data_IF_873952712156
#
_entry.id   IF_873952712156
#
_cell.length_a   1.000
_cell.length_b   1.000
_cell.length_c   1.000
_cell.angle_alpha   90.00
_cell.angle_beta   90.00
_cell.angle_gamma   90.00
#
_symmetry.space_group_name_H-M   'P 1'
#
loop_
_entity.id
_entity.type
_entity.pdbx_description
1 polymer ?
#
# COMPACT_ATOMS: atom_id res chain seq x y z
N UNK A 1 2.65 26.36 28.71
CA UNK A 1 2.84 25.95 27.65
C UNK A 1 3.01 24.45 27.16
N UNK A 2 1.31 24.07 26.91
CA UNK A 2 1.14 22.98 26.41
C UNK A 2 1.80 22.18 25.26
N UNK A 3 2.82 21.19 25.09
CA UNK A 3 3.23 20.71 23.92
C UNK A 3 2.22 19.73 23.62
N UNK A 4 1.21 19.85 22.60
CA UNK A 4 0.56 18.86 22.23
C UNK A 4 1.33 18.18 21.06
N UNK A 5 2.20 16.96 21.25
CA UNK A 5 2.62 16.26 20.55
C UNK A 5 1.32 15.99 19.90
N UNK A 6 1.51 15.79 18.77
CA UNK A 6 0.48 14.78 17.57
C UNK A 6 1.48 13.77 17.27
N UNK A 7 0.28 12.56 17.61
CA UNK A 7 0.86 10.71 16.98
C UNK A 7 0.83 10.72 15.95
N UNK A 8 2.21 10.57 15.01
CA UNK A 8 1.57 10.39 13.75
C UNK A 8 1.26 8.88 13.46
N UNK A 9 -0.16 8.65 13.63
CA UNK A 9 -0.26 7.23 12.95
C UNK A 9 0.00 7.03 11.51
N UNK A 10 0.70 6.09 11.16
CA UNK A 10 1.49 5.42 10.06
C UNK A 10 0.60 4.19 9.22
N UNK A 11 -0.63 4.79 8.43
CA UNK A 11 -0.96 3.92 7.47
C UNK A 11 -0.72 4.47 5.94
N UNK A 12 -0.19 3.90 5.01
CA UNK A 12 0.40 3.87 4.45
C UNK A 12 -0.83 3.85 2.78
N UNK A 13 -1.03 4.94 2.19
CA UNK A 13 -1.23 4.92 0.59
C UNK A 13 -2.37 6.38 0.95
N UNK A 14 -1.78 7.58 0.01
CA UNK A 14 -2.43 7.95 -0.90
C UNK A 14 -1.44 8.92 -1.20
N UNK A 15 -0.40 9.34 -2.10
CA UNK A 15 -0.24 9.95 -2.66
C UNK A 15 -0.75 10.58 -4.06
N UNK A 16 -2.11 11.34 -3.79
CA UNK A 16 -2.36 11.84 -4.56
C UNK A 16 -1.94 13.08 -5.21
N UNK A 17 -0.79 13.10 -6.03
CA UNK A 17 -0.02 14.20 -6.57
C UNK A 17 -0.73 14.98 -8.51
N UNK A 18 -1.84 16.09 -7.96
CA UNK A 18 -2.39 16.30 -9.02
C UNK A 18 -1.53 17.08 -10.06
N UNK A 19 -0.85 16.02 -11.22
CA UNK A 19 0.17 17.47 -12.60
C UNK A 19 -0.54 18.12 -12.66
N UNK A 20 0.15 19.15 -13.02
CA UNK A 20 -0.34 20.39 -13.80
C UNK A 20 -0.21 19.87 -14.76
N UNK A 21 -0.91 19.72 -16.29
CA UNK A 21 -1.25 19.02 -17.20
C UNK A 21 -0.51 19.18 -18.64
N UNK A 22 0.56 18.51 -18.57
CA UNK A 22 0.87 18.89 -20.28
C UNK A 22 0.31 17.34 -20.99
N UNK A 23 -0.38 18.13 -21.59
CA UNK A 23 -1.06 16.42 -22.78
C UNK A 23 -0.02 16.07 -23.67
N UNK A 24 0.68 15.23 -23.43
CA UNK A 24 1.22 14.78 -25.00
C UNK A 24 0.55 13.08 -24.96
N UNK A 25 -0.27 12.81 -26.19
CA UNK A 25 -0.80 12.04 -26.75
C UNK A 25 -0.17 11.09 -27.16
N UNK A 26 1.26 10.95 -27.26
CA UNK A 26 2.07 9.93 -27.30
C UNK A 26 2.26 8.92 -26.35
N UNK A 27 1.59 7.48 -26.77
CA UNK A 27 2.25 6.62 -25.83
C UNK A 27 4.03 6.36 -25.95
N UNK A 28 4.92 7.42 -25.39
CA UNK A 28 6.27 6.89 -25.64
C UNK A 28 6.45 5.84 -24.84
N UNK A 29 6.93 4.75 -25.43
CA UNK A 29 7.29 3.36 -25.20
C UNK A 29 8.66 4.20 -24.55
N UNK A 30 8.87 4.20 -23.36
CA UNK A 30 9.73 4.51 -22.26
C UNK A 30 11.31 3.29 -22.70
N UNK A 31 12.11 3.37 -24.03
CA UNK A 31 12.61 2.01 -24.89
C UNK A 31 13.98 1.96 -24.23
N UNK A 32 14.03 3.48 -23.01
CA UNK A 32 15.67 3.47 -22.28
C UNK A 32 16.18 1.90 -21.37
N UNK A 33 16.26 0.77 -21.99
CA UNK A 33 16.74 -0.35 -21.52
C UNK A 33 17.04 -1.36 -22.22
N UNK A 34 18.17 -2.01 -21.69
CA UNK A 34 18.93 -3.32 -21.93
C UNK A 34 18.73 -4.16 -21.46
N UNK A 35 18.33 -5.75 -21.75
CA UNK A 35 18.53 -7.03 -21.66
C UNK A 35 19.38 -7.55 -21.58
N UNK A 36 20.17 -8.01 -20.42
CA UNK A 36 21.43 -8.35 -20.46
C UNK A 36 21.45 -9.79 -21.10
N UNK A 37 20.80 -10.72 -21.13
CA UNK A 37 20.48 -12.14 -21.49
C UNK A 37 19.29 -11.55 -22.13
N UNK A 38 19.37 -11.82 -23.46
CA UNK A 38 18.36 -11.81 -24.13
C UNK A 38 17.70 -12.65 -24.28
N UNK A 39 17.94 -13.92 -24.07
CA UNK A 39 16.95 -15.47 -24.47
C UNK A 39 16.88 -15.79 -23.22
N UNK A 40 16.59 -15.12 -21.82
CA UNK A 40 16.38 -15.44 -20.68
C UNK A 40 14.80 -15.12 -20.66
N UNK A 41 14.44 -15.42 -19.61
CA UNK A 41 12.56 -14.43 -19.05
C UNK A 41 13.21 -13.08 -18.02
N UNK A 42 12.86 -12.51 -18.21
CA UNK A 42 13.03 -11.30 -17.10
C UNK A 42 11.91 -11.63 -16.32
N UNK A 43 12.75 -12.04 -15.08
CA UNK A 43 12.09 -12.77 -13.81
C UNK A 43 12.19 -11.88 -12.53
N UNK A 44 12.03 -11.19 -11.37
CA UNK A 44 12.35 -10.14 -10.75
C UNK A 44 11.52 -11.01 -9.48
N UNK A 45 12.48 -11.88 -8.52
CA UNK A 45 11.83 -12.22 -7.10
C UNK A 45 11.50 -11.13 -6.34
N UNK A 46 10.50 -10.82 -5.69
CA UNK A 46 10.04 -10.24 -4.25
C UNK A 46 9.81 -11.28 -3.22
N UNK A 47 9.27 -10.25 -1.88
CA UNK A 47 8.79 -10.75 -0.75
C UNK A 47 8.03 -9.62 -1.08
N UNK A 48 6.79 -10.14 0.11
CA UNK A 48 5.75 -9.06 0.94
C UNK A 48 6.44 -8.40 2.05
N UNK A 49 6.64 -7.51 1.95
CA UNK A 49 7.17 -6.16 3.12
C UNK A 49 5.98 -5.29 3.61
N UNK A 50 5.15 -5.72 4.95
CA UNK A 50 4.40 -4.34 5.19
C UNK A 50 3.44 -4.56 4.22
N UNK A 51 2.98 -5.41 3.73
CA UNK A 51 1.76 -5.98 2.63
C UNK A 51 1.96 -4.96 1.11
N UNK A 52 3.36 -4.18 1.32
CA UNK A 52 3.85 -4.29 0.08
C UNK A 52 5.00 -5.68 -1.13
N UNK A 53 4.93 -4.94 -2.35
CA UNK A 53 5.90 -5.78 -3.32
C UNK A 53 6.77 -5.35 -2.95
N UNK A 54 7.83 -5.95 -2.55
CA UNK A 54 9.27 -5.42 -2.05
C UNK A 54 10.06 -6.62 -2.93
N UNK A 55 11.10 -5.57 -3.77
CA UNK A 55 12.12 -6.03 -4.52
C UNK A 55 13.48 -5.72 -4.53
N UNK A 56 14.67 -6.33 -4.72
CA UNK A 56 15.60 -5.97 -4.75
C UNK A 56 16.67 -5.82 -5.95
N UNK A 57 16.71 -4.32 -6.16
CA UNK A 57 17.39 -3.82 -7.55
C UNK A 57 18.85 -3.12 -7.11
N UNK A 58 19.55 -2.58 -8.18
CA UNK A 58 20.59 -1.80 -7.69
C UNK A 58 20.88 -0.52 -8.34
N UNK A 59 21.00 0.25 -7.94
CA UNK A 59 21.08 1.77 -8.34
C UNK A 59 22.73 2.24 -8.16
N UNK A 60 23.30 2.82 -9.26
CA UNK A 60 25.05 3.24 -9.26
C UNK A 60 25.74 2.11 -8.64
N UNK A 61 25.27 1.02 -8.59
CA UNK A 61 25.98 -0.36 -8.32
C UNK A 61 25.58 -0.79 -6.56
N UNK A 62 24.74 0.14 -6.44
CA UNK A 62 24.37 -0.04 -4.82
C UNK A 62 23.38 -0.84 -4.71
N UNK A 63 22.97 -1.85 -3.61
CA UNK A 63 22.04 -2.51 -3.79
C UNK A 63 20.85 -1.65 -3.45
N UNK A 64 19.41 -1.51 -3.65
CA UNK A 64 18.22 -0.75 -3.31
C UNK A 64 16.96 -2.07 -2.93
N UNK A 65 16.26 -1.03 -1.92
CA UNK A 65 15.11 -2.22 -2.14
C UNK A 65 13.91 -1.04 -2.66
N UNK A 66 12.94 -1.87 -3.46
CA UNK A 66 12.46 -1.17 -4.30
C UNK A 66 10.50 -1.45 -4.04
N UNK A 67 10.15 -0.49 -3.85
CA UNK A 67 8.80 -0.97 -4.14
C UNK A 67 7.97 -1.02 -5.49
N UNK A 68 6.83 -1.77 -5.78
CA UNK A 68 5.85 -2.13 -6.52
C UNK A 68 4.31 -1.00 -6.46
N UNK A 69 4.52 -0.18 -6.98
CA UNK A 69 2.82 0.57 -7.13
C UNK A 69 2.74 1.13 -8.23
N UNK A 70 1.57 0.61 -8.72
CA UNK A 70 0.82 1.25 -10.05
C UNK A 70 -0.30 2.07 -9.93
N UNK A 71 -0.79 2.63 -8.80
CA UNK A 71 -1.92 3.36 -8.16
C UNK A 71 -1.44 4.79 -9.07
N UNK A 72 -0.44 5.12 -9.00
CA UNK A 72 -0.16 6.33 -9.40
C UNK A 72 0.99 6.09 -10.28
N UNK A 73 0.71 6.41 -11.73
CA UNK A 73 1.65 5.91 -12.94
C UNK A 73 2.48 7.18 -13.36
N UNK A 74 3.57 6.93 -12.78
CA UNK A 74 4.72 8.17 -12.65
C UNK A 74 6.00 8.04 -13.18
N UNK A 75 6.09 8.48 -13.79
CA UNK A 75 7.24 8.30 -15.06
C UNK A 75 8.53 7.96 -14.11
N UNK A 76 8.56 8.47 -13.31
CA UNK A 76 9.74 8.75 -12.46
C UNK A 76 10.15 7.60 -11.51
N UNK A 77 11.22 7.86 -11.36
CA UNK A 77 11.69 6.76 -9.29
C UNK A 77 11.32 7.79 -9.01
N UNK A 78 10.50 7.32 -7.74
CA UNK A 78 10.45 8.15 -6.70
C UNK A 78 11.12 7.45 -5.18
N UNK A 79 12.19 8.29 -5.39
CA UNK A 79 13.06 7.85 -3.91
C UNK A 79 12.86 8.40 -2.84
N UNK A 80 13.17 7.97 -1.86
CA UNK A 80 12.58 7.98 0.00
C UNK A 80 13.81 8.67 0.77
N UNK A 81 13.86 9.85 0.80
CA UNK A 81 14.53 10.23 1.00
C UNK A 81 15.55 9.86 2.45
N UNK A 82 16.81 9.32 2.54
CA UNK A 82 17.33 8.78 3.79
C UNK A 82 19.00 9.07 3.66
N UNK A 83 19.42 8.72 4.99
CA UNK A 83 20.85 8.60 4.71
C UNK A 83 21.48 7.88 3.71
N UNK A 84 20.87 6.46 2.96
CA UNK A 84 20.84 5.56 2.37
C UNK A 84 21.24 6.24 1.08
N UNK A 85 19.97 6.71 0.75
CA UNK A 85 19.29 7.40 -0.41
C UNK A 85 20.52 8.27 -0.90
N UNK A 86 21.06 9.49 0.23
CA UNK A 86 21.91 10.21 -0.03
C UNK A 86 23.47 9.27 -0.97
N UNK A 87 23.36 8.43 0.53
CA UNK A 87 25.30 7.65 -0.36
C UNK A 87 24.60 6.88 -1.81
N UNK A 88 23.60 7.05 -2.65
CA UNK A 88 23.57 6.65 -3.63
C UNK A 88 24.21 7.35 -4.90
N UNK A 89 25.09 8.66 -4.51
CA UNK A 89 25.57 9.30 -5.73
C UNK A 89 24.44 9.94 -6.81
N UNK A 90 23.20 10.11 -6.59
CA UNK A 90 22.64 10.77 -7.71
C UNK A 90 22.72 12.08 -7.75
N UNK A 91 22.69 12.74 -9.20
CA UNK A 91 23.08 13.29 -9.65
C UNK A 91 22.23 14.92 -9.84
N UNK A 92 21.87 15.51 -8.46
CA UNK A 92 20.77 16.23 -8.54
C UNK A 92 20.73 17.51 -9.21
N UNK A 93 19.52 17.67 -10.13
CA UNK A 93 19.83 19.04 -11.19
C UNK A 93 18.86 19.76 -11.25
N UNK A 94 18.35 19.51 -10.04
CA UNK A 94 16.78 20.80 -10.12
C UNK A 94 15.68 20.07 -8.91
N UNK A 95 14.49 21.24 -8.86
CA UNK A 95 13.88 20.99 -7.87
C UNK A 95 12.68 20.89 -8.20
N UNK A 96 11.83 19.67 -7.86
CA UNK A 96 10.06 20.09 -7.94
C UNK A 96 9.04 19.94 -6.71
N UNK A 97 8.24 20.27 -6.42
CA UNK A 97 7.12 20.80 -5.66
C UNK A 97 6.16 19.73 -5.29
N UNK A 98 5.64 19.41 -4.84
CA UNK A 98 4.97 17.86 -4.47
C UNK A 98 4.00 18.46 -3.97
N UNK A 99 2.41 18.12 -4.78
CA UNK A 99 1.49 18.84 -3.87
C UNK A 99 0.37 19.24 -5.13
N UNK A 100 -0.82 19.34 -4.42
CA UNK A 100 -1.68 20.24 -5.72
C UNK A 100 -1.12 21.69 -5.13
N UNK A 101 -2.18 22.48 -5.65
CA UNK A 101 -2.38 24.16 -5.53
C UNK A 101 -3.02 24.21 -4.26
N UNK A 102 -3.57 23.48 -3.88
CA UNK A 102 -4.28 23.89 -2.46
C UNK A 102 -3.76 23.34 -1.46
N UNK A 103 -2.29 23.34 -1.34
CA UNK A 103 -1.91 22.47 -0.48
C UNK A 103 -0.65 24.47 -0.45
N UNK A 104 -0.44 24.83 1.11
CA UNK A 104 0.19 25.98 1.49
C UNK A 104 1.44 25.53 1.86
N UNK A 105 1.85 24.22 2.17
CA UNK A 105 3.32 24.13 1.93
C UNK A 105 3.87 22.97 1.29
N UNK A 106 3.88 23.22 -0.21
CA UNK A 106 4.24 21.74 -0.80
C UNK A 106 5.55 21.24 -0.51
N UNK A 107 6.00 19.68 -0.42
CA UNK A 107 6.96 19.25 -0.32
C UNK A 107 7.75 19.66 -1.22
N UNK A 108 9.72 20.04 -1.00
CA UNK A 108 10.28 20.16 -1.87
C UNK A 108 10.65 18.75 -2.10
N UNK A 109 11.32 18.47 -3.21
CA UNK A 109 12.02 17.34 -4.07
C UNK A 109 12.73 17.44 -4.86
N UNK A 110 14.32 17.03 -4.64
CA UNK A 110 14.78 16.90 -5.88
C UNK A 110 15.17 16.19 -7.07
N UNK A 111 15.47 16.32 -8.23
CA UNK A 111 15.43 15.60 -9.58
C UNK A 111 17.02 15.10 -10.13
N UNK A 112 16.84 13.99 -10.29
CA UNK A 112 18.03 13.28 -11.30
C UNK A 112 17.42 13.23 -12.55
N UNK A 113 17.87 13.42 -13.58
CA UNK A 113 17.39 12.52 -14.78
C UNK A 113 18.64 11.60 -15.56
N UNK A 114 19.26 11.01 -15.04
CA UNK A 114 20.33 10.18 -15.23
C UNK A 114 20.51 8.93 -14.61
N UNK A 115 19.32 8.45 -13.78
CA UNK A 115 19.23 7.11 -13.31
C UNK A 115 19.57 5.81 -13.72
N UNK A 116 20.56 5.24 -13.69
CA UNK A 116 20.11 3.73 -13.98
C UNK A 116 19.85 2.68 -12.88
N UNK A 117 19.04 2.37 -12.65
CA UNK A 117 18.41 1.21 -12.20
C UNK A 117 18.26 -0.03 -12.71
N UNK A 118 18.68 -1.73 -11.88
CA UNK A 118 18.76 -2.45 -12.64
C UNK A 118 17.99 -3.48 -11.93
N UNK A 119 17.56 -4.27 -12.42
CA UNK A 119 16.76 -5.67 -11.54
C UNK A 119 17.30 -7.01 -12.50
N UNK A 120 17.74 -7.48 -11.57
CA UNK A 120 18.08 -9.29 -12.53
C UNK A 120 18.75 -9.17 -13.57
N UNK A 121 18.36 -9.60 -14.68
CA UNK A 121 18.98 -9.08 -16.20
C UNK A 121 18.50 -7.72 -17.39
N UNK A 122 17.54 -6.99 -16.66
CA UNK A 122 17.27 -6.01 -17.08
C UNK A 122 17.93 -4.83 -16.37
N UNK A 123 18.09 -3.66 -17.31
CA UNK A 123 18.45 -2.67 -16.98
C UNK A 123 17.81 -1.07 -17.56
N UNK A 124 17.43 -0.52 -16.78
CA UNK A 124 16.53 0.67 -17.29
C UNK A 124 17.46 2.05 -17.10
N UNK A 125 18.10 2.34 -17.83
CA UNK A 125 18.90 3.73 -18.13
C UNK A 125 18.22 5.02 -18.60
N UNK A 126 18.55 5.67 -17.84
CA UNK A 126 18.47 7.34 -18.01
C UNK A 126 17.09 7.57 -17.66
N UNK A 127 16.51 7.01 -16.24
CA UNK A 127 15.73 7.33 -15.44
C UNK A 127 15.22 8.66 -15.22
N UNK A 128 14.44 9.25 -15.19
CA UNK A 128 13.74 10.32 -14.51
C UNK A 128 13.50 10.64 -12.94
N UNK A 129 14.08 10.86 -12.03
CA UNK A 129 14.12 10.25 -10.25
C UNK A 129 13.13 11.65 -9.47
N UNK A 130 12.43 11.44 -8.55
CA UNK A 130 12.06 12.50 -7.72
C UNK A 130 12.80 12.20 -6.28
N UNK A 131 13.08 12.90 -5.75
CA UNK A 131 14.46 12.32 -4.43
C UNK A 131 14.26 13.03 -3.54
N UNK A 132 12.69 12.38 -2.44
CA UNK A 132 11.67 13.22 -1.26
C UNK A 132 13.12 13.73 -0.14
N UNK A 133 13.53 15.00 0.04
CA UNK A 133 14.38 15.23 1.07
C UNK A 133 14.31 14.91 2.56
N UNK A 134 15.49 13.80 3.02
CA UNK A 134 15.57 13.84 4.74
C UNK A 134 15.13 14.53 5.47
N UNK A 135 13.94 14.26 6.08
CA UNK A 135 13.76 15.11 7.43
C UNK A 135 13.93 14.79 8.67
N UNK A 136 15.26 14.78 9.45
CA UNK A 136 15.28 14.15 10.75
C UNK A 136 14.36 14.54 11.43
N UNK A 137 14.30 13.28 12.36
CA UNK A 137 13.48 13.08 13.09
C UNK A 137 11.80 12.89 12.99
N UNK A 138 11.11 12.98 11.85
CA UNK A 138 10.67 12.28 10.78
C UNK A 138 10.55 10.79 11.13
N UNK A 139 10.00 9.68 11.62
CA UNK A 139 9.98 8.56 11.21
C UNK A 139 9.98 8.46 9.99
N UNK A 140 11.12 7.28 9.55
CA UNK A 140 10.74 6.68 7.88
C UNK A 140 9.95 6.15 7.99
N UNK A 141 8.70 6.58 7.25
CA UNK A 141 7.18 6.53 6.88
C UNK A 141 7.89 5.24 5.66
N UNK A 142 9.12 4.99 5.03
CA UNK A 142 9.36 3.52 4.20
C UNK A 142 10.34 3.02 4.84
N UNK A 143 10.37 2.87 6.01
CA UNK A 143 11.24 2.17 6.74
C UNK A 143 11.53 0.35 5.80
N UNK A 144 12.77 0.28 5.58
CA UNK A 144 12.48 -0.96 4.54
C UNK A 144 12.22 -0.94 2.98
N UNK A 145 12.42 0.50 2.60
CA UNK A 145 12.39 0.80 1.03
C UNK A 145 12.88 1.87 0.86
N UNK A 146 13.94 2.15 -0.29
CA UNK A 146 14.34 2.82 -0.28
C UNK A 146 14.06 3.80 -1.54
N UNK A 147 12.84 2.83 -2.57
CA UNK A 147 12.41 4.02 -3.85
C UNK A 147 10.97 3.28 -3.83
N UNK A 148 10.41 3.51 -5.17
CA UNK A 148 9.34 3.36 -5.32
C UNK A 148 9.31 2.99 -7.01
N UNK A 149 8.99 2.59 -7.58
CA UNK A 149 8.74 2.45 -8.97
C UNK A 149 7.51 1.85 -9.78
N UNK A 150 6.97 2.77 -10.69
CA UNK A 150 5.59 2.34 -11.40
C UNK A 150 5.87 2.37 -12.79
N UNK A 151 5.30 3.34 -13.56
CA UNK A 151 5.26 3.33 -15.22
C UNK A 151 6.44 2.60 -15.91
N UNK A 152 7.36 2.33 -14.91
CA UNK A 152 8.58 1.54 -15.89
C UNK A 152 8.41 0.68 -16.44
N UNK A 153 7.58 -0.14 -15.55
CA UNK A 153 7.30 -1.44 -15.57
C UNK A 153 6.40 -1.77 -17.13
N UNK A 154 5.26 -1.04 -16.94
CA UNK A 154 4.00 -1.06 -17.03
C UNK A 154 3.80 -0.42 -18.13
N UNK A 155 5.23 0.22 -18.70
CA UNK A 155 4.44 1.20 -19.81
C UNK A 155 5.43 0.02 -21.04
N UNK A 156 6.74 -0.23 -20.44
CA UNK A 156 7.41 -1.13 -21.54
C UNK A 156 7.04 -2.65 -21.90
N UNK A 157 6.38 -3.39 -20.69
CA UNK A 157 6.13 -4.46 -20.55
C UNK A 157 4.30 -5.06 -20.25
N UNK A 158 4.36 -6.28 -20.58
CA UNK A 158 3.10 -6.99 -19.78
C UNK A 158 4.10 -7.52 -18.62
N UNK A 159 3.46 -7.27 -17.77
CA UNK A 159 3.79 -7.25 -16.37
C UNK A 159 2.72 -8.26 -15.72
N UNK A 160 3.52 -9.64 -15.24
CA UNK A 160 2.72 -11.24 -14.71
C UNK A 160 3.53 -10.72 -12.74
N UNK A 161 2.51 -10.87 -12.10
CA UNK A 161 2.97 -10.93 -10.86
C UNK A 161 2.11 -12.00 -10.37
N UNK A 162 3.23 -13.24 -9.96
CA UNK A 162 2.81 -14.41 -9.49
C UNK A 162 3.10 -14.30 -7.79
N UNK A 163 1.69 -14.07 -7.49
CA UNK A 163 1.99 -14.06 -5.84
C UNK A 163 2.22 -15.45 -4.56
N UNK A 164 1.92 -16.72 -5.82
CA UNK A 164 2.33 -17.85 -4.73
C UNK A 164 3.34 -18.20 -5.48
N UNK A 165 4.56 -18.14 -5.66
CA UNK A 165 5.81 -18.63 -5.84
C UNK A 165 6.51 -17.20 -5.88
N UNK A 166 6.02 -15.73 -5.98
CA UNK A 166 6.47 -14.73 -5.49
C UNK A 166 7.80 -13.96 -6.23
N UNK A 167 7.20 -14.24 -7.69
CA UNK A 167 7.87 -13.62 -8.78
C UNK A 167 7.32 -12.74 -9.75
N UNK A 168 7.76 -11.69 -10.60
CA UNK A 168 7.08 -10.51 -11.27
C UNK A 168 7.84 -11.14 -12.29
N UNK A 169 6.98 -11.32 -13.78
CA UNK A 169 7.75 -11.91 -14.71
C UNK A 169 7.49 -10.46 -15.52
N UNK A 170 8.58 -9.94 -16.95
CA UNK A 170 8.54 -8.37 -17.82
C UNK A 170 8.00 -9.22 -19.26
N UNK A 171 7.06 -8.87 -20.03
CA UNK A 171 6.97 -10.05 -21.57
C UNK A 171 7.08 -8.75 -22.39
N UNK A 172 7.64 -9.12 -23.03
CA UNK A 172 7.44 -8.19 -24.87
C UNK A 172 5.98 -8.23 -25.03
N UNK A 173 5.69 -7.02 -25.02
CA UNK A 173 4.03 -6.78 -25.97
C UNK A 173 3.80 -7.65 -27.11
N UNK A 174 4.88 -7.97 -27.63
CA UNK A 174 4.36 -7.99 -29.30
C UNK A 174 4.63 -10.05 -29.18
N UNK A 175 5.39 -10.25 -28.13
CA UNK A 175 5.31 -11.83 -28.16
C UNK A 175 4.59 -12.75 -27.02
N UNK A 176 3.52 -12.05 -26.42
CA UNK A 176 2.57 -11.76 -25.34
C UNK A 176 1.22 -12.67 -25.97
N UNK A 177 1.30 -13.04 -25.37
CA UNK A 177 -0.22 -13.98 -25.62
C UNK A 177 -0.81 -14.74 -24.30
N UNK A 178 -1.88 -14.72 -24.01
CA UNK A 178 -2.44 -15.11 -22.57
C UNK A 178 -3.05 -16.69 -22.97
N UNK A 179 -2.04 -17.44 -22.04
CA UNK A 179 -2.13 -18.73 -22.47
C UNK A 179 -2.95 -19.66 -20.72
N UNK A 180 -2.71 -18.79 -19.49
CA UNK A 180 -3.47 -19.03 -18.57
C UNK A 180 -4.88 -19.83 -18.48
N UNK A 181 -5.56 -19.72 -17.37
CA UNK A 181 -6.72 -20.11 -16.79
C UNK A 181 -7.91 -19.17 -16.65
N UNK A 182 -6.90 -17.85 -16.86
CA UNK A 182 -7.99 -16.88 -15.34
C UNK A 182 -8.76 -15.92 -16.13
N UNK A 183 -9.18 -15.36 -15.55
CA UNK A 183 -10.49 -14.42 -16.44
C UNK A 183 -10.05 -13.03 -16.84
N UNK A 184 -9.85 -12.71 -17.95
CA UNK A 184 -9.45 -11.50 -18.71
C UNK A 184 -10.94 -10.37 -18.86
N UNK A 185 -10.38 -9.39 -17.40
CA UNK A 185 -11.30 -8.04 -17.54
C UNK A 185 -10.86 -7.36 -18.31
N UNK A 186 -11.85 -6.19 -18.72
CA UNK A 186 -11.42 -4.60 -19.66
C UNK A 186 -11.17 -3.71 -18.56
N UNK A 187 -10.10 -3.06 -18.92
CA UNK A 187 -9.21 -1.83 -17.96
C UNK A 187 -10.00 -1.06 -19.12
N UNK A 188 -10.46 0.40 -17.91
CA UNK A 188 -10.43 1.51 -18.64
C UNK A 188 -9.42 2.38 -18.22
N UNK A 189 -9.22 3.29 -18.98
CA UNK A 189 -8.59 4.80 -18.70
C UNK A 189 -9.27 5.51 -17.43
N UNK A 190 -8.29 5.73 -16.57
CA UNK A 190 -8.98 6.49 -15.68
C UNK A 190 -8.06 7.59 -15.70
N UNK A 191 -7.75 8.83 -14.77
CA UNK A 191 -7.19 9.88 -14.12
C UNK A 191 -5.03 9.97 -13.97
N UNK A 192 -4.91 10.67 -14.63
CA UNK A 192 -3.48 10.14 -14.78
C UNK A 192 -2.49 9.25 -15.15
N UNK A 193 -3.38 8.79 -16.24
CA UNK A 193 -3.43 7.16 -16.88
C UNK A 193 -3.13 5.91 -15.92
N UNK A 194 -3.96 5.94 -14.79
CA UNK A 194 -4.17 4.86 -14.19
C UNK A 194 -5.37 3.90 -14.94
N UNK A 195 -5.35 2.70 -14.69
CA UNK A 195 -6.46 1.94 -14.85
C UNK A 195 -7.38 1.64 -13.96
N UNK A 196 -8.47 1.40 -14.03
CA UNK A 196 -9.87 1.06 -13.69
C UNK A 196 -10.60 -0.13 -14.10
N UNK A 197 -10.69 -0.98 -12.90
CA UNK A 197 -11.81 -1.91 -13.64
C UNK A 197 -12.90 -2.14 -13.24
N UNK A 198 -13.89 -2.37 -13.93
CA UNK A 198 -15.69 -2.08 -12.82
C UNK A 198 -15.70 -3.64 -12.57
N UNK A 199 -16.89 -3.37 -10.94
CA UNK A 199 -17.07 -4.45 -10.35
C UNK A 199 -18.34 -4.19 -9.94
N UNK A 200 -18.66 -5.14 -9.45
CA UNK A 200 -20.17 -5.09 -8.77
C UNK A 200 -19.85 -5.56 -7.04
N UNK A 201 -20.41 -4.80 -6.08
CA UNK A 201 -20.31 -4.38 -4.76
C UNK A 201 -21.51 -4.83 -4.34
N UNK A 202 -21.89 -6.19 -3.34
CA UNK A 202 -23.30 -6.36 -2.28
C UNK A 202 -22.55 -5.51 -1.53
N UNK A 203 -23.30 -4.75 -0.84
CA UNK A 203 -23.18 -3.64 0.48
C UNK A 203 -24.07 -4.66 1.38
N UNK A 204 -23.58 -4.02 2.56
CA UNK A 204 -23.86 -4.54 4.05
C UNK A 204 -25.22 -4.73 4.13
N UNK A 205 -26.34 -3.38 3.17
CA UNK A 205 -27.73 -3.53 3.59
C UNK A 205 -28.19 -4.41 2.24
N UNK A 206 -27.57 -5.35 1.65
CA UNK A 206 -27.98 -5.52 0.42
C UNK A 206 -27.81 -5.30 -0.81
N UNK A 207 -27.71 -3.96 -0.72
CA UNK A 207 -28.10 -2.99 -2.12
C UNK A 207 -26.87 -3.69 -2.85
N UNK A 208 -26.88 -3.49 -4.39
CA UNK A 208 -25.36 -4.21 -5.43
C UNK A 208 -25.55 -2.85 -5.67
N UNK A 209 -24.17 -2.38 -6.02
CA UNK A 209 -23.94 -1.02 -6.94
C UNK A 209 -22.58 -1.48 -7.85
N UNK A 210 -22.71 -0.99 -9.54
CA UNK A 210 -21.36 -1.12 -10.03
C UNK A 210 -20.66 -0.03 -10.00
N UNK A 211 -19.24 0.32 -9.89
CA UNK A 211 -18.55 1.18 -9.42
C UNK A 211 -16.64 0.65 -10.23
N UNK A 212 -16.39 1.68 -10.84
CA UNK A 212 -14.85 1.60 -11.56
C UNK A 212 -13.79 1.34 -10.23
N UNK A 213 -13.33 0.55 -10.33
CA UNK A 213 -12.33 0.90 -8.90
C UNK A 213 -10.28 0.73 -10.08
N UNK A 214 -10.05 1.91 -9.03
CA UNK A 214 -8.68 1.37 -9.56
C UNK A 214 -7.71 0.82 -8.81
N UNK A 215 -7.12 -0.03 -10.01
CA UNK A 215 -6.16 -1.60 -9.55
C UNK A 215 -4.94 -0.68 -8.97
N UNK A 216 -4.81 -0.64 -7.25
CA UNK A 216 -3.80 -0.35 -6.75
C UNK A 216 -2.85 -1.23 -5.97
N UNK A 217 -1.79 -1.71 -6.41
CA UNK A 217 -0.16 -2.28 -5.52
C UNK A 217 -0.07 -1.75 -4.50
N UNK A 218 -0.06 -0.33 -4.31
CA UNK A 218 0.02 0.35 -3.04
C UNK A 218 -0.88 0.68 -1.97
N UNK A 219 -2.23 0.33 -2.16
CA UNK A 219 -3.33 0.45 -1.45
C UNK A 219 -3.10 -0.76 -0.65
N UNK A 220 -3.17 -0.67 0.81
CA UNK A 220 -3.09 -1.16 2.08
C UNK A 220 -4.33 -2.22 2.29
N UNK A 221 -5.46 -1.61 1.90
CA UNK A 221 -6.86 -2.20 2.70
C UNK A 221 -7.09 -2.95 1.17
N UNK A 222 -7.92 -4.30 1.48
CA UNK A 222 -8.63 -4.82 0.07
C UNK A 222 -9.46 -3.84 -0.89
N UNK A 223 -10.28 -3.17 -0.40
CA UNK A 223 -10.89 -2.40 -0.75
C UNK A 223 -11.17 -0.88 -0.47
N UNK A 224 -11.26 0.20 -0.96
CA UNK A 224 -11.68 1.63 -0.88
C UNK A 224 -13.03 2.00 -1.33
N UNK A 225 -13.66 2.66 -0.62
CA UNK A 225 -14.95 3.52 -1.23
C UNK A 225 -15.30 5.13 -0.44
N UNK A 226 -15.65 5.81 -1.45
CA UNK A 226 -15.60 7.46 -1.07
C UNK A 226 -16.88 7.62 -0.23
N UNK A 227 -17.36 7.97 0.57
CA UNK A 227 -18.48 8.20 1.42
C UNK A 227 -18.37 9.95 1.09
N UNK A 228 -19.69 10.42 1.25
CA UNK A 228 -20.48 11.88 0.98
C UNK A 228 -20.35 12.44 -0.34
N UNK A 229 -19.71 11.42 -1.32
CA UNK A 229 -20.07 11.68 -3.08
C UNK A 229 -20.87 10.80 -3.49
N UNK A 230 -21.10 9.49 -3.21
CA UNK A 230 -22.18 8.95 -4.27
C UNK A 230 -22.63 8.40 -2.90
N UNK A 231 -23.94 8.80 -2.93
CA UNK A 231 -25.60 8.70 -2.15
C UNK A 231 -26.33 7.48 -2.47
N UNK A 232 -25.14 6.32 -3.06
CA UNK A 232 -25.52 4.67 -3.09
C UNK A 232 -24.48 4.13 -2.38
N UNK A 233 -23.45 4.69 -2.03
CA UNK A 233 -22.48 3.86 -0.95
C UNK A 233 -22.83 3.88 0.43
N UNK A 234 -23.25 2.88 0.84
CA UNK A 234 -23.76 2.64 2.40
C UNK A 234 -22.79 2.27 3.30
N UNK A 235 -22.27 3.06 4.41
CA UNK A 235 -21.52 2.50 5.43
C UNK A 235 -22.28 1.37 6.13
N UNK A 236 -21.56 0.19 6.47
CA UNK A 236 -22.37 -0.88 7.44
C UNK A 236 -22.31 -0.15 8.84
N UNK A 237 -23.21 -1.00 9.50
CA UNK A 237 -23.50 -1.11 11.04
C UNK A 237 -22.26 -1.15 11.65
N UNK A 238 -21.69 -2.47 11.60
CA UNK A 238 -20.51 -3.00 11.76
C UNK A 238 -19.66 -2.17 11.46
N UNK A 239 -18.57 -1.11 12.19
CA UNK A 239 -18.01 -0.62 11.74
C UNK A 239 -16.81 0.15 12.43
N UNK A 240 -15.70 0.75 12.34
CA UNK A 240 -15.22 1.34 13.36
C UNK A 240 -14.76 2.95 12.70
N UNK A 241 -14.43 3.79 13.46
CA UNK A 241 -14.09 4.97 12.87
C UNK A 241 -12.39 4.76 13.50
N UNK A 242 -11.38 5.01 12.21
CA UNK A 242 -9.62 5.12 11.96
C UNK A 242 -9.18 6.42 11.18
N UNK A 243 -8.08 6.47 11.55
CA UNK A 243 -7.04 7.21 10.01
C UNK A 243 -6.58 5.96 9.44
N UNK A 244 -7.12 5.91 7.85
CA UNK A 244 -7.15 5.16 6.72
C UNK A 244 -5.54 5.05 6.28
N UNK A 245 -5.09 6.11 6.55
CA UNK A 245 -3.61 6.64 5.84
C UNK A 245 -3.42 7.81 6.04
N UNK A 246 -2.41 8.48 5.44
CA UNK A 246 -1.47 9.64 5.72
C UNK A 246 -1.36 10.13 4.54
N UNK A 247 -2.22 11.32 3.77
CA UNK A 247 -1.83 12.39 2.45
C UNK A 247 -1.00 12.99 2.89
N UNK A 248 -0.52 14.13 1.74
CA UNK A 248 0.45 14.86 1.92
C UNK A 248 -0.40 16.34 2.39
N UNK A 249 -1.61 16.17 2.63
CA UNK A 249 -2.63 17.11 3.45
C UNK A 249 -2.89 16.94 4.96
N UNK A 250 -2.37 15.39 4.89
CA UNK A 250 -2.11 14.57 6.73
C UNK A 250 -3.08 13.28 6.81
N UNK A 251 -3.35 13.65 7.98
CA UNK A 251 -4.52 11.85 8.37
C UNK A 251 -5.52 11.96 7.24
N UNK A 252 -6.07 10.80 6.56
CA UNK A 252 -7.01 10.52 6.12
C UNK A 252 -7.57 9.70 6.91
N UNK A 253 -8.69 10.21 7.66
CA UNK A 253 -10.17 9.56 8.31
C UNK A 253 -10.91 9.06 7.66
N UNK A 254 -11.38 8.00 8.23
CA UNK A 254 -12.91 7.37 7.88
C UNK A 254 -13.21 6.44 8.39
N UNK A 255 -13.97 5.35 8.13
CA UNK A 255 -14.73 4.21 8.51
C UNK A 255 -14.20 3.11 7.95
N UNK A 256 -13.61 1.58 9.15
CA UNK A 256 -13.46 0.43 8.63
C UNK A 256 -14.69 -0.30 8.69
N UNK A 257 -14.99 -0.98 7.74
CA UNK A 257 -16.43 -2.11 7.96
C UNK A 257 -16.17 -2.80 6.60
N UNK A 258 -16.95 -3.72 6.16
CA UNK A 258 -16.90 -4.58 5.71
C UNK A 258 -18.19 -4.77 4.55
N UNK A 259 -17.74 -4.73 3.49
CA UNK A 259 -18.96 -5.58 2.18
C UNK A 259 -19.25 -6.78 2.27
N UNK A 260 -20.62 -7.01 1.91
CA UNK A 260 -20.94 -8.56 1.76
C UNK A 260 -20.26 -9.37 0.87
N UNK A 261 -20.37 -8.72 -0.41
CA UNK A 261 -19.25 -9.24 -1.27
C UNK A 261 -19.15 -8.18 -2.71
N UNK A 262 -17.36 -8.99 -3.37
CA UNK A 262 -17.19 -7.95 -4.45
C UNK A 262 -17.11 -9.23 -5.52
N UNK A 263 -17.73 -8.56 -6.48
CA UNK A 263 -17.21 -9.63 -7.75
C UNK A 263 -16.52 -8.50 -8.94
N UNK A 264 -15.72 -9.39 -9.53
CA UNK A 264 -14.77 -9.33 -10.23
C UNK A 264 -14.78 -10.29 -11.71
N UNK A 265 -16.07 -9.85 -12.36
CA UNK A 265 -16.23 -10.88 -13.44
C UNK A 265 -16.64 -12.39 -13.28
N UNK A 266 -16.24 -13.38 -12.95
CA UNK A 266 -16.94 -14.19 -12.32
C UNK A 266 -16.71 -14.64 -11.25
N UNK A 267 -15.48 -14.34 -10.81
CA UNK A 267 -14.58 -13.99 -8.98
C UNK A 267 -15.50 -13.45 -8.11
N UNK A 268 -15.74 -14.07 -6.89
CA UNK A 268 -16.88 -13.73 -5.68
C UNK A 268 -15.95 -13.61 -4.59
N UNK A 269 -15.41 -12.49 -4.10
CA UNK A 269 -14.36 -12.24 -3.06
C UNK A 269 -15.60 -11.78 -1.81
N UNK A 270 -15.62 -13.00 -0.78
CA UNK A 270 -16.64 -12.54 0.34
C UNK A 270 -16.31 -11.59 1.70
N UNK A 271 -17.13 -11.00 1.91
CA UNK A 271 -16.87 -10.29 3.63
C UNK A 271 -15.48 -9.38 3.71
N UNK A 272 -15.43 -8.61 2.21
CA UNK A 272 -14.32 -8.02 2.32
C UNK A 272 -14.21 -6.61 3.23
N UNK A 273 -13.09 -6.67 3.66
CA UNK A 273 -12.33 -5.58 4.83
C UNK A 273 -12.00 -4.15 3.92
N UNK A 274 -13.27 -3.27 4.07
CA UNK A 274 -13.30 -1.84 3.21
C UNK A 274 -13.18 -0.86 4.11
N UNK A 275 -12.40 0.22 3.74
CA UNK A 275 -11.68 1.22 3.78
C UNK A 275 -12.59 2.51 3.20
N UNK A 276 -13.71 3.21 4.25
CA UNK A 276 -14.67 3.73 3.56
C UNK A 276 -14.32 5.57 3.65
N UNK A 277 -13.69 6.06 3.28
CA UNK A 277 -13.22 7.46 2.89
C UNK A 277 -14.09 8.47 2.92
N UNK A 278 -13.84 9.42 3.98
CA UNK A 278 -14.41 10.87 3.77
C UNK A 278 -14.10 11.46 2.98
N UNK A 279 -14.51 11.75 1.75
CA UNK A 279 -14.33 12.96 0.29
C UNK A 279 -14.82 14.24 0.37
N UNK A 280 -14.65 15.26 0.34
CA UNK A 280 -14.99 16.34 0.09
C UNK A 280 -15.55 15.91 -1.57
N UNK A 281 -16.93 16.77 -1.46
CA UNK A 281 -17.74 16.79 -2.74
C UNK A 281 -16.82 17.36 -4.14
N UNK A 282 -15.94 18.35 -3.62
CA UNK A 282 -15.21 18.60 -5.18
C UNK A 282 -13.84 18.05 -5.40
N UNK A 283 -13.31 17.01 -4.31
CA UNK A 283 -12.70 15.91 -4.99
C UNK A 283 -12.82 15.12 -6.02
N UNK A 284 -11.52 14.73 -6.57
CA UNK A 284 -11.14 13.65 -7.78
C UNK A 284 -12.37 12.55 -7.93
N UNK A 285 -13.09 11.88 -8.68
CA UNK A 285 -13.90 11.35 -8.91
C UNK A 285 -13.42 9.98 -8.61
N UNK A 286 -12.18 9.43 -8.95
CA UNK A 286 -11.58 8.54 -9.00
C UNK A 286 -10.68 8.18 -8.09
N UNK A 287 -10.19 9.06 -7.21
CA UNK A 287 -8.96 9.03 -6.17
C UNK A 287 -9.27 7.92 -5.30
N UNK A 288 -10.67 7.63 -4.75
CA UNK A 288 -10.66 7.07 -3.60
C UNK A 288 -11.57 5.86 -3.73
N UNK A 289 -11.73 4.86 -5.37
CA UNK A 289 -12.31 4.09 -5.42
C UNK A 289 -11.25 3.04 -5.33
N UNK A 290 -10.68 1.72 -4.85
CA UNK A 290 -9.40 1.48 -5.66
C UNK A 290 -9.58 0.13 -4.32
N UNK A 291 -8.43 -0.96 -5.26
CA UNK A 291 -8.82 -2.42 -5.47
C UNK A 291 -6.94 -2.33 -5.01
N UNK A 292 -6.65 -2.62 -3.17
CA UNK A 292 -5.46 -2.61 -3.02
C UNK A 292 -5.03 -3.94 -2.46
N UNK A 293 -3.79 -4.10 -2.31
CA UNK A 293 -2.55 -5.36 -2.45
C UNK A 293 -3.18 -6.41 -1.76
N UNK A 294 -3.83 -6.04 -0.71
CA UNK A 294 -4.23 -6.86 0.30
C UNK A 294 -6.01 -8.34 -0.70
N UNK A 295 -6.54 -7.14 -1.64
CA UNK A 295 -7.12 -8.12 -2.32
C UNK A 295 -6.54 -8.64 -3.38
N UNK A 296 -5.69 -7.42 -4.02
CA UNK A 296 -5.13 -8.20 -5.27
C UNK A 296 -4.33 -9.56 -5.32
N UNK A 297 -3.58 -9.54 -4.24
CA UNK A 297 -2.79 -11.03 -3.60
C UNK A 297 -3.46 -11.84 -3.53
N UNK A 298 -4.64 -12.24 -3.67
CA UNK A 298 -5.66 -13.16 -3.89
C UNK A 298 -6.04 -13.44 -5.15
N UNK A 299 -5.37 -13.05 -6.56
CA UNK A 299 -5.12 -13.12 -7.38
C UNK A 299 -3.65 -13.93 -7.85
N UNK A 300 -3.34 -14.29 -8.93
CA UNK A 300 -2.06 -14.29 -9.60
C UNK A 300 -2.46 -13.36 -10.91
N UNK A 301 -1.84 -12.16 -11.13
CA UNK A 301 -2.14 -11.15 -11.61
C UNK A 301 -1.54 -11.09 -13.25
N UNK A 302 -1.68 -10.54 -14.45
CA UNK A 302 -0.91 -10.15 -15.88
C UNK A 302 -2.03 -8.65 -15.90
N UNK A 303 -0.89 -7.91 -15.99
CA UNK A 303 -1.32 -6.68 -16.36
C UNK A 303 -0.71 -6.33 -18.09
N UNK A 304 -2.02 -6.23 -19.13
CA UNK A 304 -1.51 -6.39 -20.35
C UNK A 304 -2.21 -4.69 -20.66
N UNK A 305 -1.58 -3.60 -20.29
CA UNK A 305 -1.84 -1.97 -20.37
C UNK A 305 -2.15 -1.95 -22.07
N UNK A 306 -1.16 -2.53 -22.73
CA UNK A 306 -1.26 -2.57 -24.76
C UNK A 306 -2.75 -2.90 -24.90
N UNK A 307 -3.20 -3.93 -24.14
CA UNK A 307 -4.72 -4.50 -24.78
C UNK A 307 -5.59 -4.17 -23.63
N UNK A 308 -5.51 -2.79 -22.88
CA UNK A 308 -6.34 -2.80 -21.88
C UNK A 308 -7.50 -4.15 -20.96
N UNK A 309 -6.11 -4.84 -20.92
CA UNK A 309 -6.40 -6.11 -20.37
C UNK A 309 -5.99 -6.27 -18.72
N UNK A 310 -6.72 -6.62 -18.09
CA UNK A 310 -6.65 -7.17 -16.79
C UNK A 310 -6.34 -8.79 -16.59
N UNK A 311 -5.72 -10.04 -16.40
CA UNK A 311 -6.42 -11.33 -16.01
C UNK A 311 -5.81 -11.66 -14.90
N UNK A 312 -6.89 -11.99 -14.00
CA UNK A 312 -6.67 -12.36 -12.87
C UNK A 312 -6.73 -14.23 -12.87
N UNK A 313 -6.23 -14.56 -11.88
CA UNK A 313 -6.14 -16.34 -11.76
C UNK A 313 -6.10 -16.59 -10.71
N UNK A 314 -7.17 -16.98 -9.58
CA UNK A 314 -7.09 -17.19 -8.49
C UNK A 314 -6.10 -17.48 -7.64
N UNK A 315 -5.14 -16.91 -6.85
CA UNK A 315 -3.59 -17.69 -5.66
C UNK A 315 -4.49 -18.45 -4.70
N UNK A 316 -3.49 -19.22 -4.37
CA UNK A 316 -3.67 -20.34 -3.14
C UNK A 316 -4.25 -19.30 -1.79
N UNK A 317 -4.40 -18.37 -1.78
CA UNK A 317 -5.33 -17.24 -0.75
C UNK A 317 -6.51 -16.85 -1.44
N UNK A 318 -6.70 -16.77 -2.40
CA UNK A 318 -8.04 -16.85 -2.81
C UNK A 318 -9.36 -16.52 -2.23
N UNK A 319 -9.89 -15.99 -1.74
CA UNK A 319 -10.82 -15.53 -0.73
C UNK A 319 -10.90 -15.70 0.62
N UNK A 320 -9.37 -15.77 0.92
CA UNK A 320 -9.27 -15.49 2.09
C UNK A 320 -9.49 -14.55 3.26
N UNK A 321 -10.20 -14.64 4.40
CA UNK A 321 -10.56 -13.73 4.92
C UNK A 321 -9.42 -12.77 5.29
N UNK A 322 -9.46 -11.77 5.39
CA UNK A 322 -8.74 -10.58 5.88
C UNK A 322 -9.14 -9.97 7.05
N UNK A 323 -8.36 -10.06 7.77
CA UNK A 323 -8.53 -9.72 9.44
C UNK A 323 -7.97 -7.96 9.34
N UNK A 324 -8.52 -7.46 9.92
CA UNK A 324 -8.06 -6.26 10.78
C UNK A 324 -7.43 -6.19 12.19
N UNK A 325 -6.84 -6.08 12.67
CA UNK A 325 -6.69 -5.55 14.37
C UNK A 325 -7.05 -6.56 15.04
N UNK A 326 -6.71 -7.72 15.42
CA UNK A 326 -6.92 -8.69 16.26
C UNK A 326 -6.88 -8.27 17.42
N UNK A 327 -6.46 -6.98 18.01
CA UNK A 327 -5.69 -6.91 19.33
C UNK A 327 -6.79 -6.29 19.54
N UNK A 328 -7.37 -5.04 18.81
CA UNK A 328 -8.23 -4.10 19.62
C UNK A 328 -7.12 -2.47 20.04
N UNK A 329 -6.42 -2.87 19.49
CA UNK A 329 -5.79 -1.34 20.23
C UNK A 329 -4.53 -1.22 18.84
N UNK A 330 -3.71 0.07 19.01
CA UNK A 330 -2.77 0.41 17.98
C UNK A 330 -1.60 0.56 18.94
N UNK A 331 -0.29 0.55 18.23
CA UNK A 331 0.51 0.90 19.35
C UNK A 331 1.84 1.48 18.13
N UNK A 332 2.95 1.91 18.65
CA UNK A 332 4.07 2.09 18.11
C UNK A 332 5.19 2.09 18.97
N UNK A 333 6.35 1.69 18.41
CA UNK A 333 7.86 1.60 19.69
C UNK A 333 7.58 2.95 20.24
N UNK A 334 8.42 2.83 21.59
CA UNK A 334 8.74 4.40 21.94
C UNK A 334 10.08 4.53 21.65
N UNK A 335 10.60 5.29 22.96
CA UNK A 335 12.41 5.35 22.51
C UNK A 335 12.88 4.30 23.40
N UNK A 336 12.73 3.69 24.12
CA UNK A 336 12.66 2.64 25.02
C UNK A 336 12.53 1.15 24.38
N UNK A 337 12.53 1.07 23.02
CA UNK A 337 11.88 -0.26 22.11
C UNK A 337 10.83 -1.22 22.67
N UNK A 338 9.70 -0.67 23.69
CA UNK A 338 8.12 -1.28 24.12
C UNK A 338 7.38 -0.74 23.01
N UNK A 339 6.16 -1.18 23.39
CA UNK A 339 4.78 -0.65 22.21
C UNK A 339 4.01 0.15 23.33
N UNK A 340 4.22 1.73 23.17
CA UNK A 340 2.92 2.74 23.34
C UNK A 340 1.75 2.38 22.81
N UNK A 341 0.69 2.28 23.40
CA UNK A 341 -0.66 2.24 22.86
C UNK A 341 -1.09 3.59 22.82
N UNK A 342 -1.00 3.39 21.43
CA UNK A 342 -2.15 5.26 20.70
C UNK A 342 -3.46 4.68 20.56
N UNK A 343 -3.80 4.03 20.38
CA UNK A 343 -5.17 4.05 20.79
C UNK A 343 -6.15 2.56 20.12
N UNK A 344 -7.08 2.83 21.34
CA UNK A 344 -7.93 1.26 21.83
C UNK A 344 -9.28 1.77 21.03
N UNK A 345 -9.60 0.52 20.06
CA UNK A 345 -10.76 0.38 19.77
C UNK A 345 -12.20 0.54 21.01
N UNK A 346 -13.42 1.06 20.53
CA UNK A 346 -14.86 1.17 21.40
C UNK A 346 -15.15 -0.63 21.22
N UNK A 347 -15.68 -1.11 22.23
CA UNK A 347 -15.87 -2.24 22.37
C UNK A 347 -15.23 -3.79 22.09
N UNK A 348 -13.99 -3.40 21.93
CA UNK A 348 -12.63 -4.40 21.87
C UNK A 348 -12.20 -4.89 23.03
N UNK A 349 -11.77 -6.19 22.59
CA UNK A 349 -11.04 -7.16 23.85
C UNK A 349 -10.23 -6.48 24.63
N UNK A 350 -9.43 -5.52 24.04
CA UNK A 350 -8.20 -4.81 25.14
C UNK A 350 -9.16 -3.96 26.23
N UNK A 351 -10.01 -3.31 25.39
CA UNK A 351 -11.05 -2.41 25.75
C UNK A 351 -11.78 -2.68 27.11
N UNK A 352 -12.23 -3.77 27.31
CA UNK A 352 -12.87 -4.39 28.22
C UNK A 352 -12.15 -5.13 29.12
N UNK A 353 -10.59 -5.39 28.69
CA UNK A 353 -9.35 -6.17 29.15
C UNK A 353 -8.74 -4.63 30.39
N UNK A 354 -9.18 -3.42 29.89
CA UNK A 354 -8.39 -2.37 30.70
C UNK A 354 -7.76 -2.28 29.87
N UNK A 355 -6.71 -2.17 28.92
CA UNK A 355 -5.94 -1.52 27.96
C UNK A 355 -6.34 0.01 27.72
N UNK A 356 -5.47 1.40 27.69
CA UNK A 356 -5.57 2.07 27.58
C UNK A 356 -4.90 3.35 27.07
N UNK A 357 -5.05 4.05 25.82
CA UNK A 357 -3.74 4.83 25.34
C UNK A 357 -3.21 5.40 26.30
N UNK A 358 -2.07 5.44 26.14
CA UNK A 358 -1.03 5.45 26.76
C UNK A 358 0.00 4.62 27.79
N UNK A 359 -0.48 3.47 27.56
CA UNK A 359 -0.47 1.99 27.98
C UNK A 359 1.30 1.33 27.25
N UNK A 360 2.06 1.25 27.86
CA UNK A 360 3.32 0.96 27.19
C UNK A 360 3.62 -0.88 27.32
N UNK A 361 3.69 -1.19 26.96
CA UNK A 361 3.19 -2.91 26.53
C UNK A 361 5.08 -3.21 26.43
N UNK A 362 5.17 -3.42 27.42
CA UNK A 362 6.97 -4.38 27.82
C UNK A 362 7.20 -5.96 27.28
N UNK A 363 5.81 -6.64 27.60
CA UNK A 363 6.35 -8.25 27.38
C UNK A 363 5.10 -8.74 26.24
N UNK A 364 5.27 -9.56 25.80
CA UNK A 364 4.13 -10.54 24.93
C UNK A 364 4.39 -11.86 25.43
N UNK A 365 3.32 -12.59 25.96
CA UNK A 365 3.63 -13.96 26.47
C UNK A 365 4.49 -14.24 27.19
N UNK A 366 5.25 -13.09 28.25
CA UNK A 366 6.64 -13.31 29.06
C UNK A 366 7.80 -12.77 28.56
N UNK A 367 7.80 -12.26 27.07
CA UNK A 367 8.88 -12.47 26.00
C UNK A 367 8.95 -10.42 25.96
N UNK A 368 9.96 -9.86 26.17
CA UNK A 368 10.32 -9.02 26.25
C UNK A 368 10.27 -8.23 25.16
N UNK A 369 9.49 -7.53 24.54
CA UNK A 369 9.56 -6.57 22.93
C UNK A 369 10.91 -6.36 22.06
N UNK A 370 11.95 -5.94 23.16
CA UNK A 370 13.28 -5.80 22.24
C UNK A 370 13.76 -7.39 21.54
N UNK A 371 12.83 -8.59 22.21
CA UNK A 371 13.82 -9.80 22.41
C UNK A 371 13.03 -10.15 21.11
N UNK A 372 11.99 -9.68 20.18
CA UNK A 372 11.69 -10.26 18.90
C UNK A 372 12.26 -9.66 17.95
N UNK A 373 12.35 -10.30 16.76
CA UNK A 373 12.96 -10.07 15.73
C UNK A 373 11.31 -9.12 14.90
N UNK A 374 12.14 -8.62 13.78
CA UNK A 374 11.01 -7.34 13.12
C UNK A 374 9.86 -8.42 12.39
N UNK A 375 8.46 -8.53 12.23
CA UNK A 375 8.01 -9.23 12.53
C UNK A 375 7.01 -10.27 13.06
N UNK A 376 7.89 -10.68 13.69
CA UNK A 376 7.43 -11.94 14.76
C UNK A 376 6.21 -11.48 15.50
N UNK A 377 5.90 -9.95 16.10
CA UNK A 377 4.77 -9.27 16.96
C UNK A 377 3.99 -9.55 16.42
N UNK A 378 3.92 -9.04 14.63
CA UNK A 378 2.58 -8.79 13.91
C UNK A 378 2.44 -10.47 13.65
N UNK A 379 3.25 -10.93 13.57
CA UNK A 379 2.78 -12.28 13.42
C UNK A 379 1.95 -13.35 14.38
N UNK A 380 2.20 -12.96 15.19
CA UNK A 380 1.81 -13.28 16.70
C UNK A 380 0.03 -12.69 16.91
N UNK A 381 0.12 -11.02 16.78
CA UNK A 381 -0.83 -10.64 16.72
C UNK A 381 -1.75 -10.54 16.27
N UNK A 382 -1.73 -11.38 14.48
CA UNK A 382 -2.70 -11.71 13.90
C UNK A 382 -3.21 -13.29 14.01
N UNK A 383 -2.89 -13.68 14.84
CA UNK A 383 -3.41 -15.25 14.96
C UNK A 383 -4.61 -15.41 15.59
N UNK A 384 -5.51 -15.29 14.90
CA UNK A 384 -6.95 -15.21 15.36
C UNK A 384 -7.55 -16.51 16.27
N UNK A 385 -8.43 -16.82 17.62
CA UNK A 385 -8.74 -17.48 18.61
C UNK A 385 -7.51 -17.64 19.73
N UNK A 386 -6.63 -16.89 19.16
CA UNK A 386 -4.82 -17.00 20.35
C UNK A 386 -5.22 -16.26 21.54
N UNK A 387 -4.94 -16.71 22.53
CA UNK A 387 -5.04 -15.80 23.83
C UNK A 387 -3.35 -15.06 23.88
N UNK A 388 -3.10 -13.76 24.30
CA UNK A 388 -2.18 -13.55 24.39
C UNK A 388 -2.27 -12.57 25.57
N UNK A 389 -0.66 -12.79 26.50
CA UNK A 389 -0.84 -12.28 27.72
C UNK A 389 0.28 -10.94 27.27
N UNK A 390 -0.27 -9.64 27.64
CA UNK A 390 0.39 -8.40 27.80
C UNK A 390 1.50 -7.86 29.20
N UNK A 391 2.33 -7.65 29.28
CA UNK A 391 2.61 -7.27 30.14
C UNK A 391 2.47 -5.75 30.69
N UNK A 392 1.59 -4.89 30.49
CA UNK A 392 1.45 -3.43 30.35
C UNK A 392 2.02 -2.39 31.62
N UNK A 393 2.60 -1.49 31.60
CA UNK A 393 2.76 -0.36 32.07
C UNK A 393 1.93 0.80 32.15
N UNK A 394 1.13 1.05 33.00
CA UNK A 394 0.37 1.81 33.38
C UNK A 394 0.40 3.10 34.41
N UNK A 395 1.22 4.51 33.87
CA UNK A 395 1.35 5.24 35.37
C UNK A 395 2.43 4.56 36.49
N UNK A 396 3.55 3.70 35.95
CA UNK A 396 4.56 3.21 36.87
C UNK A 396 4.00 1.78 37.20
N UNK A 397 2.95 1.35 37.74
CA UNK A 397 2.19 0.29 38.04
C UNK A 397 2.37 -0.87 36.75
N UNK A 398 2.99 -2.36 37.17
CA UNK A 398 3.31 -2.94 36.18
C UNK A 398 1.83 -3.82 36.73
N UNK A 399 1.23 -4.48 35.27
CA UNK A 399 -0.15 -5.72 35.16
C UNK A 399 0.06 -6.32 34.08
N UNK A 400 -0.52 -7.87 34.46
CA UNK A 400 -0.98 -8.96 32.94
C UNK A 400 -2.08 -8.41 32.90
N UNK A 401 -2.26 -8.59 31.25
CA UNK A 401 -3.58 -8.46 30.80
C UNK A 401 -3.71 -9.73 29.78
N UNK A 402 -4.22 -10.32 29.76
CA UNK A 402 -4.76 -11.41 28.33
C UNK A 402 -6.32 -11.44 27.74
N UNK A 403 -5.72 -10.90 26.39
CA UNK A 403 -7.02 -10.91 25.62
C UNK A 403 -6.60 -11.99 24.77
N UNK A 404 -8.02 -12.55 24.16
CA UNK A 404 -8.25 -13.63 22.97
C UNK A 404 -8.34 -12.71 21.71
N UNK A 405 -7.06 -12.99 20.70
CA UNK A 405 -7.21 -12.48 19.86
C UNK A 405 -8.37 -12.41 18.99
N UNK A 406 -9.33 -11.49 18.38
CA UNK A 406 -10.13 -11.97 17.76
C UNK A 406 -10.48 -10.63 16.54
N UNK A 407 -10.90 -10.23 15.10
CA UNK A 407 -11.14 -9.62 14.37
C UNK A 407 -12.03 -8.86 14.55
N UNK A 408 -11.86 -7.53 15.23
CA UNK A 408 -12.73 -6.45 15.72
C UNK A 408 -14.10 -6.18 14.80
N UNK A 409 -13.99 -6.28 13.60
CA UNK A 409 -14.88 -6.02 12.04
C UNK A 409 -15.58 -7.29 11.74
#
# INVERSE_FOLDING_TARGET
MKHNRQVLIMAFSMLVISQIGCKSNDRDINLNYEILSPNDEIVIPFEIYRNDIRMKATVNNKECFVLLDNGSLWDELLFFGSQKVDSLGLSLTGEVYLGDSTIDNPIIADVDTSVNISFHNIVFKKQKAIVTRYIPGLPNMWEGADLQVSAVFFKNFVVEINFDERFIKLIDPKKFRYTGNGQGLRMKEGPNNSRLITAEIAQSNGNRILIDLLVDLGGIYPLYLPIGKRDDIVLPDNRIESILGSGLQGPVMGYLGRVKELELGDYKVNNVLTAFTEVDKSASEYGNTMLGIKLLQQFNITFDYFNERIFLEPSKDFNKHVSFNMTGFEFLPDPDGNLGVTNVYANSAAEKAGIVQGNIITHINNIPIKDFKAGEIRTILMQEERTVTFTVNSNGQRKQISIELRDII
#
